data_IF_019884357762
#
_entry.id   IF_019884357762
#
_cell.length_a   1.000
_cell.length_b   1.000
_cell.length_c   1.000
_cell.angle_alpha   90.00
_cell.angle_beta   90.00
_cell.angle_gamma   90.00
#
_symmetry.space_group_name_H-M   'P 1'
#
loop_
_entity.id
_entity.type
_entity.pdbx_description
1 polymer ?
#
# COMPACT_ATOMS: atom_id res chain seq x y z
N UNK A 1 21.45 -25.36 -6.75
CA UNK A 1 19.89 -24.93 -5.97
C UNK A 1 20.33 -23.71 -5.43
N UNK A 2 21.34 -23.45 -4.57
CA UNK A 2 21.52 -22.17 -3.90
C UNK A 2 21.67 -20.68 -4.45
N UNK A 3 21.84 -20.48 -5.86
CA UNK A 3 22.02 -19.09 -6.35
C UNK A 3 21.08 -18.58 -6.79
N UNK A 4 19.76 -19.56 -7.21
CA UNK A 4 18.15 -18.74 -7.34
C UNK A 4 18.05 -18.55 -6.05
N UNK A 5 17.81 -18.78 -5.19
CA UNK A 5 17.18 -18.39 -3.84
C UNK A 5 18.07 -17.24 -3.28
N UNK A 6 19.07 -17.58 -2.69
CA UNK A 6 20.09 -16.30 -2.34
C UNK A 6 19.90 -14.74 -3.45
N UNK A 7 19.79 -15.11 -4.68
CA UNK A 7 19.50 -14.02 -5.75
C UNK A 7 17.95 -12.86 -5.33
N UNK A 8 17.13 -14.13 -5.32
CA UNK A 8 15.56 -13.74 -5.02
C UNK A 8 15.93 -12.79 -3.95
N UNK A 9 16.25 -13.42 -2.55
CA UNK A 9 16.77 -13.02 -1.30
C UNK A 9 17.32 -11.38 -1.35
N UNK A 10 18.39 -11.39 -2.04
CA UNK A 10 19.07 -10.38 -2.31
C UNK A 10 18.43 -9.24 -2.73
N UNK A 11 17.45 -9.29 -3.90
CA UNK A 11 16.76 -8.02 -4.66
C UNK A 11 15.56 -8.23 -3.54
N UNK A 12 14.65 -9.04 -3.10
CA UNK A 12 13.86 -8.61 -2.14
C UNK A 12 14.30 -7.57 -0.70
N UNK A 13 15.84 -8.29 -0.02
CA UNK A 13 16.29 -7.42 0.63
C UNK A 13 16.81 -5.51 0.13
N UNK A 14 17.29 -5.86 -0.66
CA UNK A 14 17.34 -4.38 -1.86
C UNK A 14 16.15 -3.84 -2.05
N UNK A 15 14.97 -4.33 -2.32
CA UNK A 15 13.86 -3.53 -2.46
C UNK A 15 13.38 -2.86 -1.09
N UNK A 16 13.05 -3.86 0.17
CA UNK A 16 13.46 -3.24 1.49
C UNK A 16 13.76 -2.29 1.75
N UNK A 17 15.42 -2.46 1.85
CA UNK A 17 16.45 -1.00 1.66
C UNK A 17 16.02 0.38 1.15
N UNK A 18 15.49 0.14 -0.16
CA UNK A 18 15.05 1.36 -0.70
C UNK A 18 13.67 1.59 0.31
N UNK A 19 12.65 0.85 0.81
CA UNK A 19 11.27 1.08 1.09
C UNK A 19 12.14 2.00 2.82
N UNK A 20 12.97 1.74 3.24
CA UNK A 20 13.39 1.93 4.31
C UNK A 20 14.07 3.69 4.03
N UNK A 21 14.55 3.66 3.08
CA UNK A 21 15.86 4.89 2.56
C UNK A 21 14.61 5.68 2.19
N UNK A 22 13.86 5.50 1.58
CA UNK A 22 12.92 6.48 1.25
C UNK A 22 12.25 7.57 2.23
N UNK A 23 11.69 7.22 3.51
CA UNK A 23 11.27 7.94 4.35
C UNK A 23 12.24 8.19 5.34
N UNK A 24 13.11 7.93 5.39
CA UNK A 24 14.41 8.36 6.07
C UNK A 24 15.19 9.43 5.53
N UNK A 25 15.20 9.81 4.39
CA UNK A 25 15.15 11.39 3.23
C UNK A 25 14.39 11.76 3.29
N UNK A 26 12.94 11.40 3.59
CA UNK A 26 11.44 12.12 3.26
C UNK A 26 11.17 13.07 4.29
N UNK A 27 11.51 12.00 5.52
CA UNK A 27 10.95 12.61 6.79
C UNK A 27 11.68 13.68 7.27
N UNK A 28 13.38 14.09 7.09
CA UNK A 28 13.67 15.02 7.76
C UNK A 28 13.52 16.23 6.48
N UNK A 29 13.16 16.16 5.49
CA UNK A 29 12.74 17.12 4.63
C UNK A 29 11.40 17.65 4.99
N UNK A 30 10.36 16.93 5.47
CA UNK A 30 8.77 16.97 5.44
C UNK A 30 8.89 17.95 7.05
N UNK A 31 9.74 17.56 7.48
CA UNK A 31 9.81 17.63 8.99
C UNK A 31 10.24 19.28 8.81
N UNK A 32 11.25 19.71 7.98
CA UNK A 32 11.96 21.28 7.82
C UNK A 32 11.07 22.10 7.52
N UNK A 33 10.24 21.55 6.49
CA UNK A 33 9.08 22.37 5.74
C UNK A 33 7.56 22.76 6.49
N UNK A 34 7.38 21.58 7.08
CA UNK A 34 5.68 21.87 7.69
C UNK A 34 5.99 22.30 8.77
N UNK A 35 7.16 22.28 9.63
CA UNK A 35 6.93 22.70 11.19
C UNK A 35 6.38 21.25 12.14
N UNK A 36 6.69 21.61 13.26
CA UNK A 36 5.90 21.04 14.27
C UNK A 36 4.12 20.57 14.12
N UNK A 37 3.91 21.60 14.13
CA UNK A 37 2.33 21.51 14.02
C UNK A 37 1.61 20.70 12.58
N UNK A 38 2.33 21.01 11.48
CA UNK A 38 1.65 20.62 10.65
C UNK A 38 2.22 18.81 10.09
N UNK A 39 3.04 18.83 10.86
CA UNK A 39 3.65 17.19 10.92
C UNK A 39 2.26 16.53 11.56
N UNK A 40 2.20 17.08 12.98
CA UNK A 40 1.14 16.28 13.45
C UNK A 40 0.03 16.30 13.04
N UNK A 41 -0.35 17.52 12.40
CA UNK A 41 -1.93 17.32 11.52
C UNK A 41 -1.34 16.24 10.52
N UNK A 42 -0.42 16.57 9.84
CA UNK A 42 -0.28 15.60 8.48
C UNK A 42 -0.01 13.72 8.68
N UNK A 43 0.78 13.75 10.21
CA UNK A 43 0.75 12.31 10.91
C UNK A 43 -0.29 11.68 11.15
N UNK A 44 -1.30 12.23 11.71
CA UNK A 44 -2.40 11.95 11.81
C UNK A 44 -3.49 11.59 10.62
N UNK A 45 -3.49 12.33 9.73
CA UNK A 45 -4.07 12.14 8.70
C UNK A 45 -3.40 10.95 8.14
N UNK A 46 -2.38 10.85 7.58
CA UNK A 46 -2.18 9.43 7.17
C UNK A 46 -2.32 8.51 8.00
N UNK A 47 -1.97 8.17 9.35
CA UNK A 47 -2.43 7.20 10.20
C UNK A 47 -4.11 6.13 9.72
N UNK A 48 -4.67 7.64 9.75
CA UNK A 48 -6.18 7.71 9.22
C UNK A 48 -6.44 6.74 7.81
N UNK A 49 -5.28 7.73 7.20
CA UNK A 49 -5.45 7.31 5.23
C UNK A 49 -4.78 5.80 5.60
N UNK A 50 -3.49 5.30 6.24
CA UNK A 50 -2.87 3.65 6.25
C UNK A 50 -4.29 2.43 6.72
N UNK A 51 -4.75 3.22 7.54
CA UNK A 51 -6.13 2.07 8.15
C UNK A 51 -7.05 2.02 6.95
N UNK A 52 -7.91 2.75 5.93
CA UNK A 52 -8.20 2.69 4.85
C UNK A 52 -7.20 1.79 3.63
N UNK A 53 -5.91 2.32 3.58
CA UNK A 53 -4.91 1.22 2.43
C UNK A 53 -5.01 -0.22 3.07
N UNK A 54 -5.01 -0.48 4.72
CA UNK A 54 -4.63 -1.85 4.74
C UNK A 54 -6.02 -2.59 4.53
N UNK A 55 -7.24 -2.09 4.52
CA UNK A 55 -8.55 -2.70 3.79
C UNK A 55 -8.03 -2.87 2.29
N UNK A 56 -7.81 -2.10 1.81
CA UNK A 56 -7.54 -2.49 -0.20
C UNK A 56 -6.34 -3.19 -0.34
N UNK A 57 -5.50 -3.53 0.60
CA UNK A 57 -4.67 -4.75 0.82
C UNK A 57 -5.25 -5.93 1.28
N UNK A 58 -6.29 -5.72 1.87
CA UNK A 58 -6.14 -7.35 2.88
C UNK A 58 -6.25 -8.57 2.19
N UNK A 59 -5.03 -9.58 2.56
CA UNK A 59 -5.77 -10.51 1.90
C UNK A 59 -4.46 -10.90 0.85
N UNK A 60 -4.31 -10.30 -0.18
CA UNK A 60 -4.37 -10.00 -1.68
C UNK A 60 -2.67 -9.71 -1.61
N UNK A 61 -1.95 -9.25 -1.03
CA UNK A 61 -0.48 -9.15 -1.08
C UNK A 61 0.14 -10.71 -0.69
N UNK A 62 -0.49 -11.27 0.41
CA UNK A 62 -0.46 -12.63 0.44
C UNK A 62 -0.68 -13.45 -0.55
N UNK A 63 -1.97 -13.93 -0.94
CA UNK A 63 -2.70 -14.12 -1.34
C UNK A 63 -2.37 -14.84 -2.74
N UNK A 64 -2.21 -13.45 -3.45
CA UNK A 64 -1.66 -13.04 -4.37
C UNK A 64 -0.04 -13.40 -4.98
N UNK A 65 0.80 -13.17 -4.42
CA UNK A 65 1.82 -13.28 -4.80
C UNK A 65 1.90 -14.80 -4.44
N UNK A 66 1.57 -15.42 -3.69
CA UNK A 66 1.16 -17.19 -3.29
C UNK A 66 1.02 -17.58 -4.79
N UNK A 67 -0.71 -17.44 -5.10
CA UNK A 67 -1.02 -17.61 -5.70
C UNK A 67 -0.60 -17.84 -7.15
N UNK A 68 0.22 -16.83 -7.92
CA UNK A 68 1.00 -15.93 -8.75
C UNK A 68 2.41 -17.05 -8.66
N UNK A 69 3.18 -17.26 -7.53
CA UNK A 69 4.10 -18.66 -7.66
C UNK A 69 3.63 -19.65 -7.89
N UNK A 70 2.77 -19.97 -7.57
CA UNK A 70 2.18 -21.52 -7.73
C UNK A 70 2.01 -21.82 -9.02
N UNK A 71 0.90 -21.12 -9.61
CA UNK A 71 0.75 -20.76 -11.07
C UNK A 71 1.59 -20.76 -12.01
N UNK A 72 2.45 -20.20 -12.10
CA UNK A 72 3.58 -19.41 -13.02
C UNK A 72 4.43 -20.73 -13.57
N UNK A 73 4.42 -21.65 -12.97
CA UNK A 73 5.10 -22.97 -13.90
C UNK A 73 4.36 -23.90 -14.60
N UNK A 74 2.50 -23.50 -14.60
CA UNK A 74 1.49 -24.28 -15.13
C UNK A 74 1.61 -23.31 -16.91
N UNK A 75 2.08 -22.12 -17.22
CA UNK A 75 1.84 -21.54 -18.49
C UNK A 75 1.80 -20.23 -18.08
N UNK A 76 1.90 -19.61 -19.23
CA UNK A 76 1.64 -17.77 -19.81
C UNK A 76 0.41 -17.47 -19.48
N UNK A 77 -0.96 -18.34 -20.13
CA UNK A 77 -1.99 -17.92 -20.13
C UNK A 77 -2.86 -18.42 -18.98
N UNK A 78 -2.44 -19.13 -18.36
CA UNK A 78 -2.94 -19.57 -16.94
C UNK A 78 -2.86 -18.04 -15.96
N UNK A 79 -1.10 -17.93 -15.81
CA UNK A 79 -0.59 -17.06 -15.65
C UNK A 79 -1.41 -15.28 -15.50
N UNK A 80 -1.64 -15.50 -16.57
CA UNK A 80 -2.32 -13.98 -17.27
C UNK A 80 -3.66 -14.37 -16.88
N UNK A 81 -4.76 -15.18 -17.26
CA UNK A 81 -5.62 -15.29 -15.94
C UNK A 81 -6.02 -15.41 -15.05
N UNK A 82 -4.99 -15.76 -13.97
CA UNK A 82 -5.09 -15.64 -12.46
C UNK A 82 -4.76 -14.40 -12.30
N UNK A 83 -3.86 -13.79 -12.97
CA UNK A 83 -3.48 -12.15 -12.57
C UNK A 83 -4.48 -11.02 -12.63
N UNK A 84 -5.14 -11.28 -13.86
CA UNK A 84 -6.66 -10.64 -14.30
C UNK A 84 -7.19 -10.30 -12.85
N UNK A 85 -7.57 -11.46 -12.44
CA UNK A 85 -8.54 -12.61 -11.52
C UNK A 85 -8.22 -11.79 -10.51
N UNK A 86 -7.10 -11.66 -9.91
CA UNK A 86 -6.56 -10.89 -8.19
C UNK A 86 -6.71 -9.42 -8.74
N UNK A 87 -6.29 -8.82 -9.75
CA UNK A 87 -6.39 -7.50 -10.35
C UNK A 87 -7.63 -6.80 -10.24
N UNK A 88 -8.39 -7.76 -10.93
CA UNK A 88 -10.18 -6.81 -10.76
C UNK A 88 -10.54 -6.91 -9.44
N UNK A 89 -9.92 -8.08 -8.52
CA UNK A 89 -10.71 -8.01 -7.18
C UNK A 89 -9.97 -6.75 -6.24
N UNK A 90 -9.03 -6.77 -6.54
CA UNK A 90 -7.74 -5.50 -5.78
C UNK A 90 -8.28 -4.20 -6.37
N UNK A 91 -9.14 -4.04 -7.68
CA UNK A 91 -9.44 -3.28 -8.46
C UNK A 91 -11.00 -2.55 -8.06
N UNK A 92 -11.68 -3.55 -7.62
CA UNK A 92 -13.17 -3.42 -6.49
C UNK A 92 -12.96 -3.44 -5.52
N UNK A 93 -11.68 -3.50 -5.10
CA UNK A 93 -11.78 -3.43 -3.14
C UNK A 93 -11.23 -1.74 -3.41
N UNK A 94 -10.32 -1.44 -3.67
CA UNK A 94 -9.89 -0.49 -4.03
C UNK A 94 -10.52 0.73 -4.24
N UNK A 95 -11.60 0.76 -5.36
CA UNK A 95 -12.36 1.87 -5.38
C UNK A 95 -13.66 1.79 -4.39
N UNK A 96 -14.05 0.89 -3.52
CA UNK A 96 -14.80 0.34 -2.40
C UNK A 96 -14.71 1.12 -1.06
N UNK A 97 -13.51 1.01 -0.70
CA UNK A 97 -12.37 1.59 -0.25
C UNK A 97 -12.03 3.16 -0.21
N UNK A 98 -12.01 3.71 -1.54
CA UNK A 98 -11.77 5.09 -1.80
C UNK A 98 -12.55 5.76 -1.82
N UNK A 99 -14.21 4.98 -1.88
CA UNK A 99 -15.38 5.76 -1.72
C UNK A 99 -15.76 6.09 -0.40
N UNK A 100 -15.31 4.88 0.45
CA UNK A 100 -15.43 4.94 1.66
C UNK A 100 -14.64 5.84 2.69
N UNK A 101 -13.63 6.60 2.35
CA UNK A 101 -12.70 7.38 2.56
C UNK A 101 -13.29 8.46 2.21
N UNK A 102 -13.36 8.84 0.44
CA UNK A 102 -14.52 10.03 0.50
C UNK A 102 -15.77 10.19 1.41
N UNK A 103 -16.52 9.24 1.78
CA UNK A 103 -17.33 9.41 2.23
C UNK A 103 -17.00 9.64 3.79
N UNK A 104 -16.27 9.42 4.44
CA UNK A 104 -15.45 9.57 5.64
C UNK A 104 -15.23 10.84 5.57
N UNK A 105 -14.14 11.42 4.29
CA UNK A 105 -14.28 12.95 4.54
C UNK A 105 -15.07 14.18 4.66
N UNK A 106 -16.24 13.53 3.49
CA UNK A 106 -17.32 13.96 3.42
C UNK A 106 -18.27 14.44 5.04
N UNK A 107 -18.44 13.53 5.56
CA UNK A 107 -19.16 13.53 6.71
C UNK A 107 -18.06 14.12 8.01
N UNK A 108 -17.03 13.74 8.00
CA UNK A 108 -16.23 14.34 8.95
C UNK A 108 -15.23 15.25 8.71
N UNK A 109 -15.32 15.99 7.80
CA UNK A 109 -14.72 17.15 7.69
C UNK A 109 -15.88 18.19 7.40
N UNK A 110 -16.74 17.98 7.14
CA UNK A 110 -18.12 18.87 7.85
C UNK A 110 -18.10 18.97 9.26
N UNK A 111 -17.88 18.33 9.80
CA UNK A 111 -17.74 18.27 11.30
C UNK A 111 -16.12 19.68 11.98
N UNK A 112 -15.52 18.96 11.34
CA UNK A 112 -13.86 19.92 11.49
C UNK A 112 -13.93 21.73 11.23
N UNK A 113 -14.49 21.87 10.48
CA UNK A 113 -14.93 23.41 9.90
C UNK A 113 -16.17 23.81 10.93
N UNK A 114 -16.76 23.09 11.15
CA UNK A 114 -17.87 23.62 12.52
C UNK A 114 -16.95 23.74 13.70
N UNK A 115 -16.14 23.61 14.08
CA UNK A 115 -15.44 23.43 15.61
C UNK A 115 -14.17 24.48 15.24
N UNK A 116 -13.64 24.94 14.18
CA UNK A 116 -12.90 25.55 14.03
C UNK A 116 -12.79 26.96 13.51
#
# INVERSE_FOLDING_TARGET
>A
MSNKISKNLAYNMGYQLIGIAAPLITSPYLSRILGAENLGIHSFTMSVALYFMMFMLLGIANYGNRTIATVKREGKDILSKTFWSIYSIQLIMSILVTIAYLAYLYLGAVHYKVIA
#
